data_IF_862560819410
#
_entry.id   IF_862560819410
#
_cell.length_a   1.000
_cell.length_b   1.000
_cell.length_c   1.000
_cell.angle_alpha   90.00
_cell.angle_beta   90.00
_cell.angle_gamma   90.00
#
_symmetry.space_group_name_H-M   'P 1'
#
loop_
_entity.id
_entity.type
_entity.pdbx_description
1 polymer ?
#
# COMPACT_ATOMS: atom_id res chain seq x y z
N UNK A 1 15.95 12.94 -5.55
CA UNK A 1 16.36 13.08 -4.12
C UNK A 1 14.97 12.99 -3.69
N UNK A 2 14.33 11.92 -3.26
CA UNK A 2 13.08 11.73 -2.57
C UNK A 2 13.39 12.42 -1.40
N UNK A 3 11.95 13.53 -0.88
CA UNK A 3 11.75 14.31 0.81
C UNK A 3 12.01 13.31 1.65
N UNK A 4 12.66 13.29 2.54
CA UNK A 4 12.91 12.77 3.92
C UNK A 4 11.12 12.19 4.41
N UNK A 5 10.90 11.26 4.65
CA UNK A 5 9.62 10.73 5.13
C UNK A 5 9.61 11.28 6.63
N UNK A 6 8.11 11.93 7.00
CA UNK A 6 7.34 12.48 8.40
C UNK A 6 7.97 11.33 9.46
N UNK A 7 8.57 12.21 10.48
CA UNK A 7 9.17 11.65 11.81
C UNK A 7 9.99 10.66 11.87
N UNK A 8 10.61 10.58 10.51
CA UNK A 8 11.99 9.87 10.18
C UNK A 8 11.75 8.43 9.74
N UNK A 9 10.06 8.20 9.29
CA UNK A 9 10.18 7.11 9.01
C UNK A 9 10.59 5.84 7.72
N UNK A 10 9.79 5.12 7.52
CA UNK A 10 10.00 4.29 6.42
C UNK A 10 9.43 3.95 5.99
N UNK A 11 9.65 3.22 4.39
CA UNK A 11 8.42 2.51 3.75
C UNK A 11 9.09 0.94 3.05
N UNK A 12 8.53 -0.19 3.95
CA UNK A 12 8.77 -0.65 3.61
C UNK A 12 7.86 -2.11 3.25
N UNK A 13 8.33 -3.29 2.54
CA UNK A 13 7.06 -4.44 2.27
C UNK A 13 6.80 -5.41 3.45
N UNK A 14 5.75 -5.48 3.80
CA UNK A 14 5.69 -6.29 4.69
C UNK A 14 5.65 -8.31 4.70
N UNK A 15 6.80 -8.75 5.71
CA UNK A 15 6.83 -9.92 5.17
C UNK A 15 5.93 -10.94 5.74
N UNK A 16 5.89 -12.39 5.49
CA UNK A 16 4.96 -13.15 6.12
C UNK A 16 5.38 -13.22 7.55
N UNK A 17 3.69 -13.30 8.27
CA UNK A 17 4.17 -12.76 10.04
C UNK A 17 3.91 -11.73 10.43
N UNK A 18 3.88 -10.37 9.51
CA UNK A 18 3.66 -9.13 9.69
C UNK A 18 1.56 -8.95 9.77
N UNK A 19 0.85 -9.65 9.55
CA UNK A 19 -0.25 -9.69 9.26
C UNK A 19 -1.02 -8.85 10.54
N UNK A 20 -0.55 -9.28 11.85
CA UNK A 20 -0.46 -8.26 12.96
C UNK A 20 -0.70 -7.17 12.77
N UNK A 21 0.70 -6.46 12.54
CA UNK A 21 1.04 -4.92 12.39
C UNK A 21 0.43 -4.32 11.17
N UNK A 22 -0.19 -4.84 10.22
CA UNK A 22 -1.29 -4.51 9.36
C UNK A 22 -2.43 -4.65 9.43
N UNK A 23 -3.01 -5.32 10.34
CA UNK A 23 -4.74 -5.64 11.36
C UNK A 23 -4.44 -4.10 12.23
N UNK A 24 -3.37 -4.18 13.21
CA UNK A 24 -3.55 -2.63 13.91
C UNK A 24 -3.53 -1.63 13.52
N UNK A 25 -2.86 -1.50 12.46
CA UNK A 25 -3.50 -0.08 11.39
C UNK A 25 -3.93 -0.02 10.79
N UNK A 26 -5.22 -0.98 10.48
CA UNK A 26 -6.50 -0.92 10.56
C UNK A 26 -7.38 -0.41 11.16
N UNK A 27 -6.81 -0.99 12.42
CA UNK A 27 -8.19 -0.86 13.61
C UNK A 27 -7.91 0.43 14.01
N UNK A 28 -6.85 0.80 13.72
CA UNK A 28 -6.72 2.40 14.38
C UNK A 28 -7.39 3.69 13.46
N UNK A 29 -7.29 3.05 12.13
CA UNK A 29 -7.88 3.96 11.25
C UNK A 29 -9.49 4.61 12.41
N UNK A 30 -9.47 5.82 12.09
CA UNK A 30 -10.36 7.07 12.17
C UNK A 30 -11.46 6.37 11.24
N UNK A 31 -12.86 6.80 11.73
CA UNK A 31 -14.25 6.29 11.11
C UNK A 31 -14.00 6.38 9.63
N UNK A 32 -14.03 7.99 9.36
CA UNK A 32 -13.67 8.67 7.89
C UNK A 32 -12.62 7.86 7.03
N UNK A 33 -11.26 7.13 7.36
CA UNK A 33 -10.09 6.57 6.75
C UNK A 33 -10.75 5.47 6.83
N UNK A 34 -11.44 5.03 7.49
CA UNK A 34 -11.77 3.72 7.43
C UNK A 34 -12.66 3.26 6.37
N UNK A 35 -13.91 3.70 6.37
CA UNK A 35 -14.79 4.31 5.23
C UNK A 35 -14.15 4.41 3.73
N UNK A 36 -13.73 5.29 3.64
CA UNK A 36 -12.54 5.78 2.72
C UNK A 36 -12.07 4.18 2.14
N UNK A 37 -11.10 3.63 3.08
CA UNK A 37 -10.64 2.39 2.60
C UNK A 37 -11.21 1.37 2.05
N UNK A 38 -12.27 1.38 2.59
CA UNK A 38 -13.19 -0.47 2.51
C UNK A 38 -14.53 0.40 1.61
N UNK A 39 -14.64 1.33 0.93
CA UNK A 39 -15.72 1.89 0.61
C UNK A 39 -17.32 2.01 1.13
N UNK A 40 -17.06 1.81 2.52
CA UNK A 40 -18.43 1.46 3.63
C UNK A 40 -17.39 1.23 5.24
N UNK A 41 -18.73 1.16 5.87
CA UNK A 41 -18.96 0.61 7.26
C UNK A 41 -18.50 -0.80 7.48
N UNK A 42 -17.35 -1.20 7.69
CA UNK A 42 -16.98 -2.74 7.83
C UNK A 42 -16.38 -2.69 9.60
N UNK A 43 -16.69 -3.95 10.16
CA UNK A 43 -16.55 -4.13 11.44
C UNK A 43 -15.11 -4.93 11.82
N UNK A 44 -14.63 -4.74 13.02
CA UNK A 44 -13.33 -4.84 13.62
C UNK A 44 -13.05 -6.61 13.13
N UNK A 45 -13.87 -7.66 13.26
CA UNK A 45 -13.62 -9.26 12.38
C UNK A 45 -13.77 -9.21 10.54
N UNK A 46 -14.31 -8.26 10.26
CA UNK A 46 -13.93 -7.98 8.51
C UNK A 46 -12.59 -7.50 8.78
N UNK A 47 -12.15 -6.85 9.26
CA UNK A 47 -10.82 -6.52 9.54
C UNK A 47 -9.61 -7.12 9.69
N UNK A 48 -9.80 -8.13 10.62
CA UNK A 48 -9.09 -9.10 11.11
C UNK A 48 -9.04 -9.97 10.05
N UNK A 49 -10.23 -10.55 9.59
CA UNK A 49 -10.11 -11.16 8.27
C UNK A 49 -9.79 -11.24 7.33
N UNK A 50 -9.74 -9.93 6.91
CA UNK A 50 -8.86 -8.97 5.91
C UNK A 50 -7.32 -8.89 5.86
N UNK A 51 -7.20 -8.54 6.86
CA UNK A 51 -5.78 -8.42 7.27
C UNK A 51 -4.87 -9.90 7.06
N UNK A 52 -5.50 -11.23 7.69
CA UNK A 52 -4.82 -12.46 7.75
C UNK A 52 -4.82 -13.00 6.19
N UNK A 53 -5.39 -12.16 5.56
CA UNK A 53 -4.91 -12.98 3.78
C UNK A 53 -4.47 -11.78 3.15
N UNK A 54 -3.84 -10.42 3.88
CA UNK A 54 -3.18 -9.43 2.99
C UNK A 54 -1.75 -9.92 2.56
N UNK A 55 -0.82 -10.90 3.28
CA UNK A 55 0.16 -11.76 3.35
C UNK A 55 -0.15 -13.15 2.28
N UNK A 56 0.21 -12.98 0.62
CA UNK A 56 -0.03 -14.36 0.34
C UNK A 56 0.22 -14.28 -1.30
N UNK A 57 0.12 -15.52 -2.13
CA UNK A 57 0.18 -15.46 -3.52
C UNK A 57 -0.87 -14.21 -3.95
N UNK A 58 -0.23 -13.45 -4.68
CA UNK A 58 -0.73 -12.31 -5.84
C UNK A 58 -1.12 -11.03 -4.62
N UNK A 59 -0.50 -10.85 -3.41
CA UNK A 59 -0.89 -9.67 -2.85
C UNK A 59 0.38 -9.11 -2.03
N UNK A 60 0.90 -7.81 -2.04
CA UNK A 60 1.54 -7.11 -1.89
C UNK A 60 1.59 -5.93 -0.82
N UNK A 61 1.92 -5.79 0.31
CA UNK A 61 1.30 -4.60 1.34
C UNK A 61 2.91 -3.77 1.64
N UNK A 62 3.30 -2.63 1.07
CA UNK A 62 3.70 -1.60 1.48
C UNK A 62 3.22 -1.02 2.56
N UNK A 63 3.83 -0.86 3.61
CA UNK A 63 3.98 -0.28 5.00
C UNK A 63 4.67 1.17 5.37
N UNK A 64 4.23 2.20 5.72
CA UNK A 64 4.45 3.23 6.15
C UNK A 64 4.75 2.97 7.85
N UNK A 65 6.05 2.88 8.05
CA UNK A 65 6.64 2.91 9.64
C UNK A 65 7.12 4.08 10.65
N UNK A 66 6.78 4.33 11.96
CA UNK A 66 7.16 5.49 12.40
C UNK A 66 7.70 4.81 14.43
N UNK A 67 8.61 4.79 14.21
CA UNK A 67 9.00 4.25 15.81
C UNK A 67 8.81 2.30 15.92
N UNK A 68 8.61 2.03 14.57
CA UNK A 68 8.35 0.33 14.33
C UNK A 68 6.64 0.51 14.47
N UNK A 69 5.87 1.73 14.34
CA UNK A 69 4.34 0.95 14.41
C UNK A 69 4.58 1.52 13.11
N UNK A 70 3.18 0.69 12.82
CA UNK A 70 2.46 0.99 11.30
C UNK A 70 1.41 2.11 11.23
N UNK A 71 1.67 3.21 10.25
CA UNK A 71 1.16 4.20 10.09
C UNK A 71 0.70 4.44 8.89
N UNK A 72 0.92 3.84 8.08
CA UNK A 72 0.44 4.08 6.84
C UNK A 72 0.71 2.05 5.95
N UNK A 73 -0.57 1.93 5.09
CA UNK A 73 -0.41 0.96 3.77
C UNK A 73 -0.70 1.46 2.28
N UNK A 74 -0.20 0.77 1.86
CA UNK A 74 -0.76 0.50 0.33
C UNK A 74 -1.08 -1.17 0.21
N UNK A 75 -1.61 -1.51 0.00
CA UNK A 75 -2.08 -3.12 -0.73
C UNK A 75 -2.06 -2.96 -1.82
N UNK A 76 -1.40 -4.04 -2.82
CA UNK A 76 -1.22 -4.62 -4.43
C UNK A 76 -1.98 -6.01 -4.19
N UNK A 77 -3.18 -5.82 -4.85
CA UNK A 77 -3.85 -7.06 -5.06
C UNK A 77 -4.07 -7.58 -6.59
N UNK A 78 -3.85 -8.68 -6.92
CA UNK A 78 -3.83 -9.16 -8.17
C UNK A 78 -5.12 -9.54 -8.69
N UNK A 79 -6.01 -9.02 -9.55
CA UNK A 79 -7.10 -9.94 -9.63
C UNK A 79 -7.02 -11.23 -9.95
N UNK A 80 -8.03 -12.06 -9.57
CA UNK A 80 -8.21 -13.57 -9.42
C UNK A 80 -7.51 -14.33 -10.94
N UNK A 81 -7.39 -15.54 -10.88
CA UNK A 81 -7.20 -16.49 -12.27
C UNK A 81 -8.07 -16.00 -13.37
N UNK A 82 -7.73 -16.10 -14.30
CA UNK A 82 -8.49 -15.61 -15.26
C UNK A 82 -9.30 -17.36 -16.12
N UNK A 83 -10.54 -17.73 -16.48
CA UNK A 83 -10.23 -18.42 -17.21
C UNK A 83 -9.91 -19.45 -17.73
N UNK A 84 -9.13 -20.88 -17.78
CA UNK A 84 -7.40 -21.35 -18.13
C UNK A 84 -6.40 -21.25 -17.30
N UNK A 85 -6.36 -20.52 -15.61
CA UNK A 85 -5.56 -20.78 -14.35
C UNK A 85 -4.24 -19.70 -14.84
N UNK A 86 -4.05 -18.95 -16.11
CA UNK A 86 -3.07 -18.06 -16.20
C UNK A 86 -3.69 -16.68 -15.44
N UNK A 87 -2.58 -16.34 -14.62
CA UNK A 87 -2.66 -15.01 -13.58
C UNK A 87 -3.38 -13.75 -14.32
N UNK A 88 -4.23 -13.17 -13.86
CA UNK A 88 -4.64 -11.83 -14.72
C UNK A 88 -3.72 -10.71 -14.41
N UNK A 89 -3.55 -10.43 -15.64
CA UNK A 89 -2.85 -8.99 -15.69
C UNK A 89 -3.27 -7.53 -15.27
N UNK A 90 -4.26 -7.96 -14.68
CA UNK A 90 -4.98 -7.07 -13.89
C UNK A 90 -4.63 -6.67 -12.07
N UNK A 91 -4.60 -5.81 -11.64
CA UNK A 91 -4.57 -6.04 -10.18
C UNK A 91 -5.26 -4.27 -9.28
N UNK A 92 -5.62 -4.45 -8.11
CA UNK A 92 -6.24 -3.46 -7.23
C UNK A 92 -5.33 -2.98 -6.32
N UNK A 93 -5.10 -1.36 -6.20
CA UNK A 93 -4.33 -1.12 -4.86
C UNK A 93 -5.40 0.20 -4.14
N UNK A 94 -5.10 -0.30 -3.14
CA UNK A 94 -6.03 0.57 -1.85
C UNK A 94 -4.82 1.01 -0.91
N UNK A 95 -5.07 1.94 -0.40
CA UNK A 95 -4.45 2.84 0.68
C UNK A 95 -5.22 3.27 1.73
N UNK A 96 -4.06 3.05 2.67
CA UNK A 96 -4.41 4.02 4.09
C UNK A 96 -3.70 4.43 5.07
N UNK A 97 -3.93 5.75 5.31
CA UNK A 97 -2.77 5.87 6.47
C UNK A 97 -3.43 6.94 7.38
N UNK A 98 -3.25 6.60 8.45
CA UNK A 98 -3.36 7.10 9.44
C UNK A 98 -3.79 8.74 9.99
N UNK A 99 -4.42 9.70 10.38
CA UNK A 99 -4.82 11.13 10.02
C UNK A 99 -3.94 12.18 10.33
N UNK A 100 -3.08 11.64 11.20
CA UNK A 100 -2.02 12.01 11.56
C UNK A 100 -0.40 12.60 10.74
N UNK A 101 -0.69 11.37 9.82
CA UNK A 101 0.39 11.15 8.65
C UNK A 101 0.04 11.32 7.69
N UNK A 102 -1.32 12.19 7.03
CA UNK A 102 -2.14 12.33 5.72
C UNK A 102 -1.10 13.60 5.58
N UNK A 103 -1.29 14.07 4.04
CA UNK A 103 -1.06 15.15 3.37
C UNK A 103 0.63 15.73 3.23
N UNK A 104 1.71 14.74 3.97
CA UNK A 104 2.68 14.79 4.16
C UNK A 104 3.48 14.22 3.16
N UNK A 105 3.34 13.46 2.43
CA UNK A 105 3.96 12.59 0.69
C UNK A 105 4.14 11.26 0.93
N UNK A 106 3.69 10.86 2.16
CA UNK A 106 3.75 9.33 2.69
C UNK A 106 2.59 8.33 1.49
N UNK A 107 1.64 8.81 1.17
CA UNK A 107 0.41 8.28 -0.66
C UNK A 107 1.30 8.65 -1.16
N UNK A 108 2.36 9.56 -1.58
CA UNK A 108 3.13 9.58 -3.02
C UNK A 108 4.38 8.18 -3.21
N UNK A 109 4.69 8.06 -1.90
CA UNK A 109 6.01 7.51 -1.83
C UNK A 109 5.44 5.78 -1.69
N UNK A 110 4.29 5.55 -1.00
CA UNK A 110 3.41 4.52 -1.04
C UNK A 110 3.39 3.98 -2.73
N UNK A 111 2.23 4.43 -3.24
CA UNK A 111 2.06 4.74 -4.93
C UNK A 111 3.11 4.32 -5.27
N UNK A 112 4.20 5.14 -5.55
CA UNK A 112 5.61 5.10 -6.55
C UNK A 112 6.17 3.57 -6.13
N UNK A 113 5.66 3.22 -4.69
CA UNK A 113 6.55 1.72 -4.59
C UNK A 113 6.13 0.33 -5.27
N UNK A 114 4.28 0.90 -4.79
CA UNK A 114 2.88 -0.21 -5.41
C UNK A 114 3.30 0.09 -7.28
N UNK A 115 3.55 1.10 -7.65
CA UNK A 115 3.66 1.17 -9.12
C UNK A 115 4.59 0.25 -9.72
N UNK A 116 6.20 0.28 -8.49
CA UNK A 116 7.03 -0.48 -9.03
C UNK A 116 6.70 -2.24 -8.83
N UNK A 117 6.08 -2.40 -7.99
CA UNK A 117 5.40 -3.83 -7.46
C UNK A 117 4.96 -4.54 -8.50
N UNK A 118 3.95 -3.50 -9.05
CA UNK A 118 2.94 -4.12 -10.07
C UNK A 118 3.90 -4.16 -11.65
N UNK A 119 4.40 -3.62 -11.64
CA UNK A 119 5.51 -3.06 -13.02
C UNK A 119 6.20 -4.84 -12.77
N UNK A 120 7.08 -4.69 -12.20
CA UNK A 120 8.22 -5.94 -11.63
C UNK A 120 6.92 -6.92 -11.65
N UNK A 121 5.88 -7.18 -11.72
CA UNK A 121 4.85 -8.72 -11.86
C UNK A 121 4.18 -8.72 -12.65
N UNK A 122 4.51 -7.62 -13.77
CA UNK A 122 4.24 -7.83 -15.11
C UNK A 122 2.65 -7.51 -14.97
N UNK A 123 1.93 -6.57 -14.24
CA UNK A 123 0.64 -6.11 -13.91
C UNK A 123 0.64 -4.92 -14.72
N UNK A 124 -0.78 -5.41 -15.85
CA UNK A 124 -0.67 -4.25 -16.68
C UNK A 124 -1.28 -3.34 -17.04
N UNK A 125 -2.92 -3.81 -15.94
CA UNK A 125 -3.59 -2.50 -15.79
C UNK A 125 -4.13 -2.43 -14.10
N UNK A 126 -3.56 -1.14 -13.38
CA UNK A 126 -3.60 -0.83 -12.11
C UNK A 126 -5.00 -0.23 -11.79
N UNK A 127 -5.89 -1.01 -10.93
CA UNK A 127 -7.17 0.15 -11.03
C UNK A 127 -6.81 0.41 -9.13
N UNK A 128 -7.46 2.01 -8.62
CA UNK A 128 -7.41 2.44 -7.93
C UNK A 128 -8.75 2.87 -7.72
N UNK A 129 -10.00 2.33 -6.59
CA UNK A 129 -11.46 2.50 -6.59
C UNK A 129 -11.16 3.50 -5.40
N UNK A 130 -11.89 4.80 -5.54
CA UNK A 130 -12.24 5.76 -4.33
C UNK A 130 -13.28 6.13 -4.35
N UNK A 131 -13.84 6.80 -3.05
CA UNK A 131 -15.06 7.50 -2.97
C UNK A 131 -14.96 8.61 -3.43
N UNK A 132 -16.16 9.37 -4.12
CA UNK A 132 -15.96 10.42 -4.86
C UNK A 132 -15.50 11.60 -4.38
N UNK A 133 -15.81 11.97 -2.87
CA UNK A 133 -15.51 12.64 -2.24
C UNK A 133 -14.14 12.44 -1.57
N UNK A 134 -13.21 11.39 -1.96
CA UNK A 134 -12.12 11.30 -1.53
C UNK A 134 -10.73 12.51 -2.60
N UNK A 135 -11.05 13.57 -2.76
CA UNK A 135 -10.33 14.07 -3.84
C UNK A 135 -8.99 14.53 -3.26
N UNK A 136 -7.92 13.61 -2.24
CA UNK A 136 -6.79 13.59 -1.60
C UNK A 136 -6.25 12.23 -2.57
N UNK A 137 -7.17 11.39 -2.91
CA UNK A 137 -6.81 10.06 -3.68
C UNK A 137 -7.03 10.45 -4.95
N UNK A 138 -8.01 10.98 -5.71
CA UNK A 138 -8.11 11.42 -7.07
C UNK A 138 -6.63 12.53 -7.51
N UNK A 139 -6.50 13.11 -6.62
CA UNK A 139 -5.05 14.12 -6.31
C UNK A 139 -3.93 13.44 -7.21
N UNK A 140 -3.66 12.13 -6.31
CA UNK A 140 -2.88 11.24 -6.15
C UNK A 140 -2.55 11.20 -7.34
N UNK A 141 -3.49 9.70 -7.77
CA UNK A 141 -3.93 9.58 -9.04
C UNK A 141 -3.69 10.28 -10.20
N UNK A 142 -4.10 11.22 -10.21
CA UNK A 142 -3.94 12.15 -11.30
C UNK A 142 -2.02 12.84 -11.31
N UNK A 143 -0.93 12.63 -9.98
CA UNK A 143 -0.20 12.36 -10.17
C UNK A 143 0.79 11.89 -10.88
N UNK A 144 -0.03 10.84 -10.72
CA UNK A 144 0.81 9.24 -11.72
C UNK A 144 0.20 9.16 -12.54
N UNK A 145 -0.91 9.96 -13.38
CA UNK A 145 -1.05 10.25 -14.84
C UNK A 145 -2.30 9.32 -14.88
N UNK A 146 -2.78 8.50 -13.89
CA UNK A 146 -4.07 7.64 -13.80
C UNK A 146 -5.28 8.65 -14.90
N UNK A 147 -5.79 7.68 -15.59
CA UNK A 147 -7.04 8.05 -16.30
C UNK A 147 -8.19 7.96 -15.01
N UNK A 148 -8.76 9.01 -14.79
CA UNK A 148 -10.25 9.01 -14.06
C UNK A 148 -11.24 8.33 -14.51
N UNK A 149 -12.19 7.86 -14.24
CA UNK A 149 -13.88 7.69 -14.60
C UNK A 149 -14.68 7.69 -13.26
N UNK A 150 -15.72 8.66 -13.53
CA UNK A 150 -16.77 8.88 -12.20
C UNK A 150 -18.08 7.69 -12.47
N UNK A 151 -18.24 7.33 -11.75
CA UNK A 151 -19.39 6.17 -11.80
C UNK A 151 -20.19 6.59 -10.28
N UNK A 152 -21.42 6.74 -10.06
CA UNK A 152 -22.58 6.79 -9.56
C UNK A 152 -21.57 6.64 -8.06
N UNK A 153 -21.12 7.80 -7.25
CA UNK A 153 -20.52 8.41 -5.99
C UNK A 153 -19.29 7.44 -5.60
N UNK A 154 -18.33 7.12 -7.03
CA UNK A 154 -17.57 6.42 -6.88
C UNK A 154 -16.21 6.78 -7.76
N UNK A 155 -15.02 7.03 -7.92
CA UNK A 155 -14.34 7.08 -9.13
C UNK A 155 -12.91 6.08 -9.15
N UNK A 156 -13.53 5.79 -10.31
CA UNK A 156 -12.13 4.32 -10.46
C UNK A 156 -10.96 5.31 -11.27
N UNK A 157 -9.93 4.90 -10.86
CA UNK A 157 -7.73 5.40 -11.42
C UNK A 157 -7.51 4.24 -11.85
N UNK A 158 -7.30 4.44 -13.43
CA UNK A 158 -6.22 2.95 -14.24
C UNK A 158 -5.23 3.91 -14.15
N UNK A 159 -4.03 2.90 -14.34
CA UNK A 159 -2.53 2.98 -14.60
C UNK A 159 -2.48 2.03 -14.93
N UNK A 160 -1.39 2.64 -16.35
CA UNK A 160 -0.73 1.00 -17.05
C UNK A 160 0.78 0.86 -16.49
N UNK A 161 1.11 0.05 -15.53
CA UNK A 161 2.52 0.17 -15.71
C UNK A 161 3.33 0.00 -16.84
N UNK A 162 4.76 0.33 -17.09
CA UNK A 162 5.35 0.20 -17.92
C UNK A 162 5.73 -1.43 -17.61
N UNK A 163 6.32 -1.64 -18.50
CA UNK A 163 7.27 -2.93 -19.09
C UNK A 163 8.29 -3.22 -17.39
N UNK A 164 8.44 -4.28 -17.10
CA UNK A 164 9.62 -4.32 -16.29
C UNK A 164 11.07 -4.26 -17.12
N UNK A 165 12.14 -3.61 -16.25
CA UNK A 165 13.25 -3.49 -16.56
C UNK A 165 14.33 -4.58 -15.56
N UNK A 166 15.79 -4.53 -16.17
CA UNK A 166 16.20 -4.90 -15.30
C UNK A 166 16.66 -3.80 -14.22
N UNK A 167 16.25 -2.43 -14.70
CA UNK A 167 16.76 -1.32 -13.69
C UNK A 167 15.40 -1.27 -12.74
N UNK A 168 14.50 -1.61 -13.14
CA UNK A 168 13.32 -1.43 -12.29
C UNK A 168 13.27 -2.59 -11.29
N UNK A 169 13.54 -3.77 -11.50
CA UNK A 169 13.70 -4.79 -10.95
C UNK A 169 14.92 -4.92 -9.56
N UNK A 170 16.31 -3.78 -10.06
CA UNK A 170 17.16 -4.05 -9.06
C UNK A 170 16.78 -2.72 -8.05
N UNK A 171 15.99 -1.69 -8.48
CA UNK A 171 15.44 -0.47 -7.77
C UNK A 171 14.76 -1.02 -6.70
N UNK A 172 13.78 -2.16 -6.96
CA UNK A 172 12.79 -2.84 -5.83
C UNK A 172 13.46 -3.89 -5.28
N UNK A 173 14.53 -4.01 -5.37
CA UNK A 173 15.42 -5.28 -4.91
C UNK A 173 16.26 -4.40 -3.82
N UNK A 174 16.61 -3.35 -4.07
CA UNK A 174 17.68 -2.09 -3.09
C UNK A 174 16.67 -1.80 -2.41
N UNK A 175 15.07 -1.37 -2.96
CA UNK A 175 14.28 -0.87 -1.70
C UNK A 175 13.71 -2.39 -0.46
N UNK A 176 13.67 -3.18 -1.25
CA UNK A 176 13.91 -4.58 -0.54
C UNK A 176 14.42 -4.52 0.77
N UNK A 177 16.05 -4.68 0.43
CA UNK A 177 17.31 -4.55 0.94
C UNK A 177 16.58 -3.58 2.23
N UNK A 178 17.01 -2.15 2.06
CA UNK A 178 16.49 -1.17 2.59
C UNK A 178 15.77 -1.62 3.64
N UNK A 179 14.17 -1.94 3.31
CA UNK A 179 13.27 -1.86 4.51
C UNK A 179 13.26 -3.17 5.81
N UNK A 180 14.33 -4.50 4.80
CA UNK A 180 15.04 -5.33 6.36
C UNK A 180 15.86 -4.56 6.93
N UNK A 181 16.71 -3.66 6.32
CA UNK A 181 17.83 -3.32 7.69
C UNK A 181 17.32 -2.39 8.18
N UNK A 182 16.12 -1.59 7.57
CA UNK A 182 15.56 -0.53 8.28
C UNK A 182 14.44 -1.43 9.80
N UNK A 183 13.80 -2.58 8.83
CA UNK A 183 13.15 -3.44 10.35
C UNK A 183 14.28 -3.93 11.58
N UNK A 184 15.06 -4.72 10.92
CA UNK A 184 16.21 -5.11 11.80
C UNK A 184 16.77 -3.51 12.98
N UNK A 185 16.85 -3.00 12.55
CA UNK A 185 17.46 -1.57 13.55
C UNK A 185 16.28 -1.15 14.29
N UNK A 186 15.13 -1.28 13.76
CA UNK A 186 13.89 -0.93 15.10
C UNK A 186 13.93 -1.89 16.08
N UNK A 187 14.07 -3.42 15.45
CA UNK A 187 13.93 -4.73 16.48
C UNK A 187 14.57 -4.58 17.55
N UNK A 188 16.25 -4.02 17.24
CA UNK A 188 17.06 -3.94 17.87
C UNK A 188 16.82 -2.56 18.93
N UNK A 189 16.36 -1.10 18.56
CA UNK A 189 16.46 -0.57 19.57
C UNK A 189 14.95 -0.77 20.31
N UNK A 190 14.47 -1.49 20.21
CA UNK A 190 12.56 -2.01 21.04
C UNK A 190 13.42 -2.90 22.00
N UNK A 191 14.62 -3.80 21.50
CA UNK A 191 14.80 -4.70 22.56
C UNK A 191 16.37 -4.34 23.63
N UNK A 192 16.55 -3.11 23.46
CA UNK A 192 17.82 -2.37 23.91
C UNK A 192 17.18 -0.87 25.08
N UNK A 193 16.07 -0.26 23.70
CA UNK A 193 15.65 0.31 24.70
C UNK A 193 14.41 0.10 25.98
N UNK A 194 14.41 -0.73 26.05
CA UNK A 194 13.34 -1.50 27.37
C UNK A 194 14.16 -2.08 28.63
N UNK A 195 15.23 -0.98 28.99
CA UNK A 195 16.28 -1.02 30.02
C UNK A 195 15.93 0.43 31.23
#
# INVERSE_FOLDING_TARGET
>A
MSEPLPGGGSIRKLWIGETDAYRDHLLRLDRDSRNTRFSGTVSDDFIARHAATAIGLGVVVHGFFVDGVMRGAAELRRNGASLGGMLSDGAEAAFSIEQEWQSHGVGTVLLERTLLSARNRGIKHLRMDCLADNRRMQQLARKFEADLSFDFGSVVGEVDPPRSTPLSLMREAMADAHGVAAKILEDQSRLFGAV
#
